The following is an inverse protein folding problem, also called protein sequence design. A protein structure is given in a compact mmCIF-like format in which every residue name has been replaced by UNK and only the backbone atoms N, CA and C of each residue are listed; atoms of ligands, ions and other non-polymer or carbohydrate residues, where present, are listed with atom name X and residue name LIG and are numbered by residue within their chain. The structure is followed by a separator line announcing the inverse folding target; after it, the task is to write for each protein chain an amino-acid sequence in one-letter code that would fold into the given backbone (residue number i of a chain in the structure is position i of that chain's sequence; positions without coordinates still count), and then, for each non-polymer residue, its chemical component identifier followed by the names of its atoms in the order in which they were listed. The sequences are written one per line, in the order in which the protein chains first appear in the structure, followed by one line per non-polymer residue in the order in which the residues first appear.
data_IF_727686903309
#
_entry.id   IF_727686903309
#
_cell.length_a   1.000
_cell.length_b   1.000
_cell.length_c   1.000
_cell.angle_alpha   90.00
_cell.angle_beta   90.00
_cell.angle_gamma   90.00
#
_symmetry.space_group_name_H-M   'P 1'
#
loop_
_entity.id
_entity.type
_entity.pdbx_description
1 polymer ?
#
# COMPACT_ATOMS: atom_id res chain seq x y z
N UNK A 1 22.40 1.70 -19.44
CA UNK A 1 22.20 2.58 -18.71
C UNK A 1 21.05 1.72 -18.02
N UNK A 2 19.42 1.84 -19.01
CA UNK A 2 18.10 0.74 -18.85
C UNK A 2 18.39 -0.38 -18.34
N UNK A 3 19.43 -1.63 -18.93
CA UNK A 3 19.33 -2.84 -18.54
C UNK A 3 20.47 -2.81 -16.93
N UNK A 4 21.59 -2.13 -17.00
CA UNK A 4 22.29 -1.57 -15.95
C UNK A 4 21.78 -1.19 -14.25
N UNK A 5 20.33 -0.46 -15.41
CA UNK A 5 19.39 -0.21 -13.80
C UNK A 5 18.65 -1.19 -13.36
N UNK A 6 17.94 -1.55 -14.33
CA UNK A 6 17.05 -3.43 -14.15
C UNK A 6 18.01 -4.34 -13.38
N UNK A 7 19.29 -4.69 -13.76
CA UNK A 7 19.85 -5.66 -13.29
C UNK A 7 20.62 -5.48 -11.47
N UNK A 8 20.20 -3.90 -11.05
CA UNK A 8 21.14 -3.47 -10.09
C UNK A 8 19.19 -3.19 -9.30
N UNK A 9 18.52 -3.04 -9.68
CA UNK A 9 17.24 -3.01 -9.32
C UNK A 9 16.97 -4.11 -8.80
N UNK A 10 17.11 -5.44 -9.38
CA UNK A 10 16.73 -7.03 -9.30
C UNK A 10 17.62 -7.15 -8.48
N UNK A 11 19.01 -6.67 -8.25
CA UNK A 11 19.96 -7.78 -7.43
C UNK A 11 19.24 -6.91 -6.06
N UNK A 12 19.09 -5.56 -5.73
CA UNK A 12 18.50 -4.94 -4.62
C UNK A 12 17.10 -5.36 -3.76
N UNK A 13 16.57 -5.91 -4.90
CA UNK A 13 15.42 -6.72 -4.56
C UNK A 13 15.47 -7.90 -3.93
N UNK A 14 16.54 -8.64 -5.03
CA UNK A 14 16.71 -10.13 -4.17
C UNK A 14 17.68 -10.27 -2.61
N UNK A 15 18.40 -8.92 -2.52
CA UNK A 15 19.40 -9.33 -1.07
C UNK A 15 18.16 -8.64 -0.04
N UNK A 16 17.26 -7.72 -0.48
CA UNK A 16 16.50 -7.32 0.77
C UNK A 16 15.46 -8.63 0.79
N UNK A 17 15.42 -9.73 -0.32
CA UNK A 17 14.12 -10.71 0.29
C UNK A 17 14.88 -12.03 0.45
N UNK A 18 16.28 -12.03 0.45
CA UNK A 18 16.91 -12.80 1.50
C UNK A 18 18.07 -12.44 2.59
N UNK A 19 17.79 -11.55 3.09
CA UNK A 19 18.44 -11.00 3.97
C UNK A 19 17.64 -11.52 5.59
N UNK A 20 16.18 -11.98 5.49
CA UNK A 20 15.21 -12.36 6.39
C UNK A 20 15.98 -14.12 6.73
N UNK A 21 16.44 -14.21 5.86
CA UNK A 21 16.44 -16.00 6.04
C UNK A 21 18.40 -15.82 6.46
N UNK A 22 18.96 -14.64 6.70
CA UNK A 22 20.47 -14.64 7.64
C UNK A 22 20.05 -14.38 8.63
N UNK A 23 18.60 -14.10 9.64
CA UNK A 23 18.38 -13.85 10.93
C UNK A 23 18.08 -14.87 11.74
N UNK A 24 17.80 -15.80 11.23
CA UNK A 24 17.00 -16.97 11.89
C UNK A 24 17.31 -17.76 12.81
N UNK A 25 18.69 -17.47 13.59
CA UNK A 25 19.35 -18.33 14.35
C UNK A 25 18.95 -17.62 15.60
N UNK A 26 19.19 -16.38 15.57
CA UNK A 26 19.42 -15.62 17.04
C UNK A 26 18.02 -15.45 17.38
N UNK A 27 16.92 -16.87 18.34
CA UNK A 27 15.63 -16.59 18.64
C UNK A 27 15.81 -17.75 19.50
N UNK A 28 16.88 -18.22 20.34
CA UNK A 28 16.62 -18.99 20.91
C UNK A 28 16.27 -18.44 22.69
N UNK A 29 15.38 -18.68 23.45
CA UNK A 29 14.92 -18.41 24.89
C UNK A 29 15.05 -16.91 25.25
N UNK A 30 13.80 -16.62 25.21
CA UNK A 30 13.20 -14.91 26.51
C UNK A 30 11.71 -15.04 26.27
N UNK A 31 11.18 -14.87 27.28
CA UNK A 31 10.32 -14.69 27.90
C UNK A 31 9.33 -13.17 27.57
N UNK A 32 9.64 -12.74 25.65
CA UNK A 32 9.00 -11.69 25.13
C UNK A 32 8.96 -12.13 23.71
N UNK A 33 7.99 -13.19 23.70
CA UNK A 33 7.28 -14.07 22.26
C UNK A 33 6.26 -12.71 21.71
N UNK A 34 5.75 -11.73 22.17
CA UNK A 34 4.65 -11.27 21.09
C UNK A 34 5.36 -9.45 20.61
N UNK A 35 6.47 -9.10 20.64
CA UNK A 35 7.16 -8.32 20.65
C UNK A 35 7.39 -8.10 18.67
N UNK A 36 7.82 -9.29 18.40
CA UNK A 36 7.97 -9.68 16.92
C UNK A 36 6.88 -9.47 16.08
N UNK A 37 5.99 -10.15 16.72
CA UNK A 37 4.33 -9.94 15.75
C UNK A 37 4.01 -8.93 15.89
N UNK A 38 4.41 -7.52 16.65
CA UNK A 38 3.66 -6.23 16.89
C UNK A 38 4.28 -5.56 15.71
N UNK A 39 5.20 -5.69 15.59
CA UNK A 39 6.62 -5.24 14.93
C UNK A 39 6.39 -5.30 13.84
N UNK A 40 6.35 -7.20 13.05
CA UNK A 40 5.70 -7.58 11.99
C UNK A 40 4.42 -7.03 11.68
N UNK A 41 3.04 -7.02 11.98
CA UNK A 41 1.94 -5.90 12.16
C UNK A 41 2.28 -4.39 11.02
N UNK A 42 2.86 -4.01 12.28
CA UNK A 42 3.17 -2.27 12.02
C UNK A 42 4.49 -2.53 10.46
N UNK A 43 5.08 -3.30 9.99
CA UNK A 43 5.77 -3.28 9.17
C UNK A 43 4.58 -2.93 7.54
N UNK A 44 3.99 -4.40 8.17
CA UNK A 44 2.46 -4.79 6.71
C UNK A 44 1.40 -3.48 6.84
N UNK A 45 1.28 -3.20 8.12
CA UNK A 45 0.40 -1.86 8.37
C UNK A 45 1.36 -0.36 7.03
N UNK A 46 2.25 -0.23 7.50
CA UNK A 46 3.21 0.70 6.81
C UNK A 46 3.42 0.36 5.50
N UNK A 47 4.03 -0.83 4.94
CA UNK A 47 3.87 -1.21 3.42
C UNK A 47 2.43 -1.09 2.60
N UNK A 48 1.70 -1.30 3.75
CA UNK A 48 0.30 -1.98 3.34
C UNK A 48 -0.43 -0.31 2.49
N UNK A 49 -0.90 0.62 3.70
CA UNK A 49 -1.27 2.35 3.49
C UNK A 49 -0.10 2.34 2.44
N UNK A 50 1.47 2.12 2.47
CA UNK A 50 2.23 3.00 1.15
C UNK A 50 1.39 2.69 0.40
N UNK A 51 1.90 1.51 -0.42
CA UNK A 51 1.30 0.95 -1.00
C UNK A 51 -0.15 1.55 -2.43
N UNK A 52 -1.07 1.53 -0.90
CA UNK A 52 -2.41 1.66 -1.53
C UNK A 52 -2.41 3.82 -1.97
N UNK A 53 -1.58 4.16 -1.20
CA UNK A 53 -1.41 5.61 -1.61
C UNK A 53 -0.82 5.41 -2.47
N UNK A 54 0.09 4.82 -3.32
CA UNK A 54 0.54 5.25 -4.29
C UNK A 54 -0.32 4.86 -5.29
N UNK A 55 -0.54 3.51 -5.35
CA UNK A 55 -1.74 3.08 -6.52
C UNK A 55 -2.96 4.42 -6.43
N UNK A 56 -3.38 4.91 -5.52
CA UNK A 56 -4.51 5.74 -5.37
C UNK A 56 -4.24 6.69 -5.82
N UNK A 57 -3.12 7.49 -5.26
CA UNK A 57 -2.83 8.65 -6.00
C UNK A 57 -1.96 8.77 -7.31
N UNK A 58 -1.34 7.95 -7.71
CA UNK A 58 -1.26 8.13 -8.97
C UNK A 58 -2.47 7.57 -10.36
N UNK A 59 -3.35 6.94 -9.87
CA UNK A 59 -4.54 6.53 -10.86
C UNK A 59 -4.88 8.13 -10.39
N UNK A 60 -5.68 8.64 -9.46
CA UNK A 60 -6.59 9.82 -9.42
C UNK A 60 -5.90 10.87 -10.40
N UNK A 61 -4.56 11.03 -10.01
CA UNK A 61 -3.35 12.33 -11.10
C UNK A 61 -3.92 11.96 -12.24
N UNK A 62 -3.90 10.74 -12.65
CA UNK A 62 -4.31 10.81 -14.44
C UNK A 62 -5.67 11.00 -14.61
N UNK A 63 -6.27 10.53 -14.24
CA UNK A 63 -7.82 10.55 -14.17
C UNK A 63 -8.11 12.24 -14.17
N UNK A 64 -7.94 12.72 -12.87
CA UNK A 64 -7.85 14.31 -12.95
C UNK A 64 -7.12 14.83 -13.85
N UNK A 65 -6.11 14.77 -14.42
CA UNK A 65 -5.09 14.93 -15.78
C UNK A 65 -6.33 15.02 -17.12
N UNK A 66 -6.54 13.99 -17.01
CA UNK A 66 -7.42 13.93 -18.48
C UNK A 66 -8.74 14.90 -18.39
N UNK A 67 -9.01 14.99 -17.37
CA UNK A 67 -10.23 15.05 -17.37
C UNK A 67 -10.28 16.85 -17.46
N UNK A 68 -9.26 17.61 -17.00
CA UNK A 68 -8.56 18.96 -17.36
C UNK A 68 -8.44 19.22 -18.90
N UNK A 69 -7.39 18.27 -19.18
CA UNK A 69 -7.60 18.03 -20.84
C UNK A 69 -8.58 18.20 -21.97
N UNK A 70 -9.61 17.22 -21.57
CA UNK A 70 -11.07 16.98 -21.65
C UNK A 70 -12.05 18.01 -21.69
N UNK A 71 -12.24 18.84 -20.53
CA UNK A 71 -12.91 20.17 -20.55
C UNK A 71 -12.30 21.39 -21.06
N UNK A 72 -10.56 21.59 -21.20
CA UNK A 72 -9.87 22.16 -21.78
C UNK A 72 -10.56 22.30 -23.23
N UNK A 73 -10.42 21.15 -23.97
CA UNK A 73 -10.97 21.00 -25.59
C UNK A 73 -12.02 21.70 -25.94
N UNK A 74 -13.40 20.77 -24.83
CA UNK A 74 -14.82 20.93 -24.95
C UNK A 74 -15.62 21.12 -23.47
N UNK A 75 -15.59 22.42 -23.70
CA UNK A 75 -16.00 22.99 -22.49
C UNK A 75 -17.78 22.80 -22.02
N UNK A 76 -18.04 22.69 -23.43
CA UNK A 76 -19.55 22.14 -23.82
C UNK A 76 -20.01 21.04 -22.87
N UNK A 77 -19.37 20.60 -22.86
CA UNK A 77 -19.40 18.69 -22.12
C UNK A 77 -19.24 18.89 -20.92
N UNK A 78 -18.32 19.23 -20.02
CA UNK A 78 -18.05 19.60 -18.52
C UNK A 78 -18.53 18.84 -17.97
N UNK A 79 -19.61 19.27 -17.90
CA UNK A 79 -21.08 18.40 -16.11
C UNK A 79 -20.63 16.87 -16.41
N UNK A 80 -20.67 16.23 -17.82
CA UNK A 80 -20.56 14.78 -18.12
C UNK A 80 -19.27 14.33 -18.37
N UNK A 81 -18.22 14.95 -17.73
CA UNK A 81 -17.14 14.94 -17.86
C UNK A 81 -16.56 14.74 -16.22
N UNK A 82 -17.07 15.93 -15.47
CA UNK A 82 -17.01 15.80 -13.75
C UNK A 82 -17.57 14.27 -13.51
N UNK A 83 -18.61 13.76 -13.83
CA UNK A 83 -19.83 13.43 -13.34
C UNK A 83 -18.67 11.50 -13.34
N UNK A 84 -18.35 11.74 -14.62
CA UNK A 84 -17.63 10.18 -14.84
C UNK A 84 -16.23 10.55 -14.17
N UNK A 85 -15.84 11.57 -13.95
CA UNK A 85 -14.38 11.63 -12.85
C UNK A 85 -14.93 11.09 -11.66
N UNK A 86 -16.28 11.65 -10.86
CA UNK A 86 -16.54 11.76 -9.44
C UNK A 86 -16.20 9.93 -9.57
N UNK A 87 -17.20 9.47 -10.11
CA UNK A 87 -17.64 7.89 -10.03
C UNK A 87 -16.03 7.47 -10.24
N UNK A 88 -15.75 7.51 -11.44
CA UNK A 88 -14.14 7.04 -11.05
C UNK A 88 -13.13 7.58 -9.75
N UNK A 89 -13.09 8.68 -9.63
CA UNK A 89 -12.45 9.05 -8.49
C UNK A 89 -13.02 7.93 -6.93
N UNK A 90 -14.11 8.12 -6.70
CA UNK A 90 -15.26 7.04 -5.52
C UNK A 90 -14.46 5.85 -5.70
N UNK A 91 -14.42 5.02 -7.20
CA UNK A 91 -13.99 3.57 -7.22
C UNK A 91 -12.28 3.07 -6.86
N UNK A 92 -11.77 4.38 -7.19
CA UNK A 92 -10.24 4.39 -7.41
C UNK A 92 -10.15 4.57 -5.31
N UNK A 93 -10.59 5.64 -4.82
CA UNK A 93 -10.53 6.00 -3.75
C UNK A 93 -11.09 4.55 -2.50
N UNK A 94 -12.13 4.13 -3.17
CA UNK A 94 -12.94 2.59 -2.39
C UNK A 94 -11.65 1.93 -2.23
N UNK A 95 -10.18 1.79 -2.99
CA UNK A 95 -8.76 0.99 -2.36
C UNK A 95 -8.82 1.43 -0.93
N UNK A 96 -8.08 2.85 -0.96
CA UNK A 96 -7.38 3.10 -0.36
C UNK A 96 -8.12 3.42 0.97
N UNK A 97 -10.04 3.56 1.15
CA UNK A 97 -10.54 2.96 2.02
C UNK A 97 -10.19 1.28 2.60
N UNK A 98 -10.38 0.36 1.76
CA UNK A 98 -10.42 -0.80 2.22
C UNK A 98 -8.65 -1.13 2.68
N UNK A 99 -8.11 -0.33 2.42
CA UNK A 99 -6.58 -0.74 2.81
C UNK A 99 -6.58 -0.51 4.50
N UNK A 100 -7.23 1.08 4.72
CA UNK A 100 -7.49 2.02 5.91
C UNK A 100 -8.03 0.62 6.57
N UNK A 101 -9.25 0.39 6.21
CA UNK A 101 -10.21 -0.11 7.30
C UNK A 101 -9.20 -1.55 8.09
N UNK A 102 -8.65 -2.60 7.24
CA UNK A 102 -7.60 -3.70 7.41
C UNK A 102 -6.45 -2.71 8.52
N UNK A 103 -6.16 -2.03 8.19
CA UNK A 103 -4.78 -1.52 8.95
C UNK A 103 -5.29 -0.81 10.29
N UNK A 104 -6.49 -0.40 10.13
CA UNK A 104 -7.18 -0.06 11.71
C UNK A 104 -7.70 -0.94 12.12
N UNK A 105 -8.31 -2.06 11.69
CA UNK A 105 -8.48 -3.64 12.10
C UNK A 105 -7.17 -3.74 13.21
N UNK A 106 -5.95 -4.27 12.10
CA UNK A 106 -4.83 -4.81 12.78
C UNK A 106 -4.42 -3.71 14.11
N UNK A 107 -4.77 -2.43 14.06
CA UNK A 107 -4.06 -2.30 15.34
C UNK A 107 -5.07 -1.62 16.24
N UNK A 108 -6.13 -1.83 15.78
CA UNK A 108 -7.10 -1.56 16.65
C UNK A 108 -8.28 -2.53 17.43
N UNK A 109 -8.01 -3.50 16.42
CA UNK A 109 -9.39 -4.38 16.80
C UNK A 109 -8.67 -5.70 16.68
N UNK A 110 -7.15 -6.03 16.84
CA UNK A 110 -6.55 -7.01 16.48
C UNK A 110 -7.19 -8.32 17.03
N UNK A 111 -7.66 -8.88 15.68
CA UNK A 111 -8.51 -10.53 15.44
C UNK A 111 -7.19 -11.71 16.46
N UNK A 112 -6.35 -11.82 16.60
CA UNK A 112 -5.33 -12.14 16.57
C UNK A 112 -4.54 -12.23 18.23
N UNK A 113 -4.67 -10.85 18.48
CA UNK A 113 -4.49 -10.42 20.61
C UNK A 113 -4.70 -11.61 20.92
N UNK A 114 -5.90 -12.61 20.69
CA UNK A 114 -6.39 -13.50 21.75
C UNK A 114 -5.75 -14.64 21.72
N UNK A 115 -5.16 -14.74 20.58
CA UNK A 115 -4.55 -16.25 20.48
C UNK A 115 -2.78 -15.83 20.85
N UNK A 116 -2.86 -15.13 21.33
CA UNK A 116 -1.10 -14.86 21.72
C UNK A 116 -1.27 -14.37 23.02
N UNK A 117 -2.40 -14.72 23.81
CA UNK A 117 -2.36 -14.58 25.42
C UNK A 117 -2.19 -16.30 26.02
N UNK A 118 -1.98 -17.27 25.60
CA UNK A 118 -2.36 -18.51 25.68
C UNK A 118 -0.96 -19.43 25.14
#
# INVERSE_FOLDING_TARGET
MKKTMTVLLLTLTLLLVLAPFAFAEEAAAGKGSNIFYYAMVALGCAVGIGLAALGCGTGMGHGVGGACEGIARNPGVMGKILTTLIIGLAMIESLAIYTLVVVLLLMFADPFAKFLRY
#
